data_IF_806690282371
#
_entry.id   IF_806690282371
#
_cell.length_a   1.000
_cell.length_b   1.000
_cell.length_c   1.000
_cell.angle_alpha   90.00
_cell.angle_beta   90.00
_cell.angle_gamma   90.00
#
_symmetry.space_group_name_H-M   'P 1'
#
loop_
_entity.id
_entity.type
_entity.pdbx_description
1 polymer ?
#
# COMPACT_ATOMS: atom_id res chain seq x y z
N UNK A 1 10.36 3.47 20.35
CA UNK A 1 9.84 3.63 19.02
C UNK A 1 10.32 3.73 17.72
N UNK A 2 10.42 2.67 17.08
CA UNK A 2 11.26 3.28 16.01
C UNK A 2 10.37 2.86 14.08
N UNK A 3 10.83 3.91 13.77
CA UNK A 3 10.21 3.84 12.28
C UNK A 3 10.88 3.28 10.93
N UNK A 4 10.39 2.49 10.36
CA UNK A 4 10.76 1.97 9.20
C UNK A 4 10.13 2.44 8.29
N UNK A 5 10.66 3.04 7.15
CA UNK A 5 9.95 3.90 6.15
C UNK A 5 10.89 3.53 4.89
N UNK A 6 9.72 3.38 3.73
CA UNK A 6 10.33 3.21 2.35
C UNK A 6 11.42 4.80 1.89
N UNK A 7 12.14 4.48 1.10
CA UNK A 7 12.96 5.35 0.70
C UNK A 7 12.67 6.70 -0.01
N UNK A 8 11.10 6.25 -0.97
CA UNK A 8 10.56 7.23 -1.73
C UNK A 8 9.83 7.85 -0.33
N UNK A 9 9.38 7.16 0.33
CA UNK A 9 8.27 8.19 1.36
C UNK A 9 9.37 9.18 2.26
N UNK A 10 10.46 8.95 2.72
CA UNK A 10 11.59 9.74 3.40
C UNK A 10 12.10 11.04 2.33
N UNK A 11 12.26 10.66 1.02
CA UNK A 11 12.62 11.75 0.46
C UNK A 11 12.03 12.75 -0.66
N UNK A 12 10.39 11.79 -0.55
CA UNK A 12 9.40 13.05 -0.36
C UNK A 12 9.59 14.09 0.27
N UNK A 13 9.06 15.42 -0.79
CA UNK A 13 8.41 16.60 -0.04
C UNK A 13 7.06 16.85 -0.23
N UNK A 14 6.53 17.45 0.38
CA UNK A 14 4.87 18.32 0.40
C UNK A 14 4.97 19.21 0.94
N UNK A 15 3.84 20.20 0.79
CA UNK A 15 3.37 20.93 1.47
C UNK A 15 2.32 20.70 1.95
N UNK A 16 2.18 20.93 3.84
CA UNK A 16 1.31 20.90 4.17
C UNK A 16 0.57 22.00 4.80
N UNK A 17 -0.40 21.73 5.20
CA UNK A 17 -1.03 23.02 5.70
C UNK A 17 -1.37 23.09 7.39
N UNK A 18 -0.56 23.78 8.02
CA UNK A 18 -0.40 23.66 9.44
C UNK A 18 -1.66 24.11 10.16
N UNK A 19 -2.33 23.98 10.67
CA UNK A 19 -3.60 24.63 11.43
C UNK A 19 -3.90 23.84 12.71
N UNK A 20 -3.45 24.19 14.13
CA UNK A 20 -3.96 23.96 15.11
C UNK A 20 -5.74 22.76 15.47
N UNK A 21 -6.14 23.55 14.74
CA UNK A 21 -7.59 22.65 14.88
C UNK A 21 -8.19 22.12 13.35
N UNK A 22 -6.88 21.58 12.58
CA UNK A 22 -7.24 20.72 11.40
C UNK A 22 -7.18 18.84 12.15
N UNK A 23 -6.81 18.44 13.74
CA UNK A 23 -6.65 17.28 13.96
C UNK A 23 -7.66 17.32 15.15
N UNK A 24 -8.98 17.01 15.02
CA UNK A 24 -9.92 16.55 16.38
C UNK A 24 -9.65 15.28 16.98
N UNK A 25 -8.94 14.94 17.74
CA UNK A 25 -9.29 13.66 18.36
C UNK A 25 -10.18 13.18 18.82
N UNK A 26 -11.24 12.07 18.69
CA UNK A 26 -12.46 11.32 18.91
C UNK A 26 -11.98 9.88 20.06
N UNK A 27 -11.88 10.45 20.95
CA UNK A 27 -11.53 8.97 22.17
C UNK A 27 -12.98 8.40 22.28
N UNK A 28 -12.87 6.96 21.97
CA UNK A 28 -13.76 5.88 22.10
C UNK A 28 -14.54 6.19 23.69
N UNK A 29 -16.07 6.94 23.44
CA UNK A 29 -16.52 6.76 24.77
C UNK A 29 -17.30 5.66 25.69
N UNK A 30 -17.48 4.63 24.71
CA UNK A 30 -18.50 3.94 25.34
C UNK A 30 -17.96 2.25 25.63
N UNK A 31 -16.55 2.14 26.03
CA UNK A 31 -15.96 0.83 26.25
C UNK A 31 -15.49 0.85 27.48
N UNK A 32 -15.59 -0.34 28.04
CA UNK A 32 -15.25 -0.64 29.69
C UNK A 32 -13.88 -0.55 29.65
N UNK A 33 -13.28 0.08 31.02
CA UNK A 33 -12.10 -0.25 31.43
C UNK A 33 -11.52 -1.16 32.02
N UNK A 34 -10.74 -1.75 32.37
CA UNK A 34 -10.05 -2.58 32.69
C UNK A 34 -9.77 -1.69 34.69
N UNK A 35 -9.75 -2.18 35.47
CA UNK A 35 -9.46 -1.68 36.97
C UNK A 35 -7.76 -1.04 36.84
N UNK A 36 -7.47 -0.38 36.95
CA UNK A 36 -6.04 0.63 36.50
C UNK A 36 -5.80 1.32 35.12
N UNK A 37 -6.90 0.85 34.46
CA UNK A 37 -6.92 1.32 32.96
C UNK A 37 -6.26 0.37 31.90
N UNK A 38 -5.76 1.31 30.66
CA UNK A 38 -5.21 0.30 29.70
C UNK A 38 -3.19 1.05 29.62
N UNK A 39 -3.03 1.67 30.82
CA UNK A 39 -1.47 2.00 30.40
C UNK A 39 -0.47 0.83 30.18
N UNK A 40 0.33 0.71 30.25
CA UNK A 40 1.88 0.09 30.24
C UNK A 40 2.08 -0.38 31.75
N UNK A 41 2.19 -1.39 32.14
CA UNK A 41 2.55 -1.74 33.89
C UNK A 41 4.05 -2.33 33.80
N UNK A 42 5.00 -1.84 34.89
CA UNK A 42 6.23 -2.13 34.80
C UNK A 42 5.96 -3.41 35.58
N UNK A 43 4.90 -4.60 36.50
CA UNK A 43 5.30 -5.14 36.88
C UNK A 43 5.10 -6.59 35.96
N UNK A 44 6.03 -7.53 35.80
CA UNK A 44 5.86 -8.42 35.47
C UNK A 44 4.73 -9.61 34.88
N UNK A 45 3.93 -9.57 34.10
CA UNK A 45 2.65 -9.86 34.33
C UNK A 45 2.13 -10.26 32.42
N UNK A 46 3.03 -11.18 32.03
CA UNK A 46 2.95 -11.39 30.26
C UNK A 46 1.62 -12.04 30.30
N UNK A 47 0.94 -12.61 31.00
CA UNK A 47 -0.62 -13.43 30.56
C UNK A 47 -1.79 -12.12 30.96
N UNK A 48 -1.58 -11.38 31.54
CA UNK A 48 -2.70 -10.28 31.80
C UNK A 48 -2.30 -9.31 30.71
N UNK A 49 -1.04 -9.00 30.54
CA UNK A 49 -0.90 -8.14 29.48
C UNK A 49 -0.90 -8.26 28.27
N UNK A 50 -1.50 -9.86 27.87
CA UNK A 50 -1.10 -10.20 26.63
C UNK A 50 -3.50 -10.17 26.68
N UNK A 51 -3.79 -10.68 28.14
CA UNK A 51 -5.42 -10.33 28.58
C UNK A 51 -5.54 -9.34 28.39
N UNK A 52 -5.38 -7.81 28.52
CA UNK A 52 -5.39 -6.38 27.91
C UNK A 52 -5.22 -6.09 27.00
N UNK A 53 -4.36 -6.81 26.44
CA UNK A 53 -4.16 -6.27 24.65
C UNK A 53 -4.81 -6.84 24.30
N UNK A 54 -5.79 -8.01 24.24
CA UNK A 54 -6.60 -8.96 23.05
C UNK A 54 -8.09 -8.18 24.00
N UNK A 55 -8.49 -8.14 24.96
CA UNK A 55 -9.87 -7.56 25.34
C UNK A 55 -9.98 -6.12 25.64
N UNK A 56 -9.00 -5.58 25.69
CA UNK A 56 -9.40 -4.24 25.95
C UNK A 56 -9.16 -2.76 24.75
N UNK A 57 -7.27 -3.20 24.84
CA UNK A 57 -6.53 -2.56 24.08
C UNK A 57 -7.10 -2.30 22.59
N UNK A 58 -6.72 -3.60 21.94
CA UNK A 58 -7.21 -3.80 20.08
C UNK A 58 -8.46 -3.16 20.37
N UNK A 59 -9.82 -3.42 20.60
CA UNK A 59 -11.11 -3.22 20.33
C UNK A 59 -10.94 -1.74 20.48
N UNK A 60 -10.23 -0.91 21.28
CA UNK A 60 -10.18 0.24 21.08
C UNK A 60 -9.32 1.07 20.41
N UNK A 61 -8.62 0.05 20.14
CA UNK A 61 -7.55 0.79 18.46
C UNK A 61 -8.67 0.79 17.50
N UNK A 62 -9.43 -0.04 17.09
CA UNK A 62 -10.77 -0.30 15.78
C UNK A 62 -11.37 0.46 16.39
N UNK A 63 -11.92 1.20 17.03
CA UNK A 63 -13.12 2.09 17.93
C UNK A 63 -12.35 3.68 17.57
N UNK A 64 -11.41 3.37 17.82
CA UNK A 64 -10.47 4.99 17.86
C UNK A 64 -10.01 5.19 16.19
N UNK A 65 -9.78 3.98 15.24
CA UNK A 65 -9.74 4.40 14.23
C UNK A 65 -11.00 4.89 13.51
N UNK A 66 -12.20 4.02 13.90
CA UNK A 66 -13.49 4.25 12.90
C UNK A 66 -13.75 5.59 13.65
N UNK A 67 -13.74 6.44 14.84
CA UNK A 67 -14.58 7.38 15.37
C UNK A 67 -13.40 8.90 14.44
N UNK A 68 -12.00 8.15 14.32
CA UNK A 68 -11.36 8.92 13.56
C UNK A 68 -10.93 9.22 12.42
N UNK A 69 -11.89 8.13 11.94
CA UNK A 69 -11.71 8.13 9.75
C UNK A 69 -10.08 7.69 9.37
N UNK A 70 -9.58 6.99 10.20
CA UNK A 70 -8.23 6.66 9.54
C UNK A 70 -8.36 6.71 8.38
N UNK A 71 -9.22 5.04 8.61
CA UNK A 71 -9.52 4.82 7.19
C UNK A 71 -10.76 5.34 6.43
N UNK A 72 -10.78 5.36 5.16
CA UNK A 72 -12.25 6.47 4.47
C UNK A 72 -12.07 6.18 3.01
N UNK A 73 -12.89 6.49 2.59
CA UNK A 73 -13.11 6.47 1.24
C UNK A 73 -12.59 7.94 0.70
N UNK A 74 -11.63 7.52 -0.14
CA UNK A 74 -10.56 9.24 -1.02
C UNK A 74 -11.00 9.25 -1.80
N UNK A 75 -11.69 8.59 -3.03
CA UNK A 75 -11.87 8.80 -4.17
C UNK A 75 -13.18 8.04 -4.95
N UNK A 76 -14.20 8.36 -5.70
CA UNK A 76 -15.31 7.99 -6.26
C UNK A 76 -16.14 7.46 -5.63
N UNK A 77 -17.04 6.24 -5.26
CA UNK A 77 -17.77 5.82 -4.85
C UNK A 77 -19.39 6.08 -4.74
N UNK A 78 -20.12 6.35 -6.37
CA UNK A 78 -21.24 6.04 -6.65
C UNK A 78 -21.63 4.70 -5.88
N UNK A 79 -22.82 4.31 -6.71
CA UNK A 79 -23.99 2.75 -6.43
C UNK A 79 -23.99 2.66 -8.05
N UNK A 80 -23.50 1.71 -8.37
CA UNK A 80 -23.29 0.47 -7.92
C UNK A 80 -21.60 0.59 -8.15
N UNK A 81 -21.01 0.30 -7.17
CA UNK A 81 -19.40 0.21 -7.44
C UNK A 81 -19.01 -0.96 -8.48
N UNK A 82 -18.42 -0.91 -9.05
CA UNK A 82 -17.92 -2.15 -10.10
C UNK A 82 -16.64 -2.68 -9.75
N UNK A 83 -15.54 -1.77 -9.42
CA UNK A 83 -14.17 -1.87 -9.14
C UNK A 83 -13.65 -0.83 -7.82
N UNK A 84 -13.64 -1.44 -6.37
CA UNK A 84 -13.25 -0.71 -5.29
C UNK A 84 -11.70 -1.02 -5.15
N UNK A 85 -11.16 0.13 -4.75
CA UNK A 85 -9.65 -0.05 -5.18
C UNK A 85 -9.11 -0.07 -3.70
N UNK A 86 -8.49 -0.73 -3.02
CA UNK A 86 -8.16 -0.65 -1.66
C UNK A 86 -6.55 -0.48 -1.16
N UNK A 87 -6.16 0.60 -0.66
CA UNK A 87 -4.59 0.48 -0.61
C UNK A 87 -4.36 1.31 0.62
N UNK A 88 -2.96 1.38 1.07
CA UNK A 88 -2.23 1.86 2.40
C UNK A 88 -0.96 2.65 1.65
N UNK A 89 -0.26 3.75 2.52
CA UNK A 89 0.70 4.07 2.70
C UNK A 89 1.48 4.66 1.44
N UNK A 90 2.30 4.26 0.76
CA UNK A 90 2.98 4.81 -0.71
C UNK A 90 2.17 4.33 -1.46
N UNK A 91 1.53 3.01 -1.77
CA UNK A 91 0.73 2.10 -2.54
C UNK A 91 -0.51 3.26 -3.19
N UNK A 92 -1.12 4.24 -2.41
CA UNK A 92 -2.37 5.25 -1.86
C UNK A 92 -1.99 6.12 -3.37
N UNK A 93 -0.41 7.26 -3.28
CA UNK A 93 -0.15 7.31 -4.27
C UNK A 93 0.15 7.23 -5.66
N UNK A 94 0.62 6.07 -5.51
CA UNK A 94 0.73 5.09 -6.66
C UNK A 94 -0.59 4.98 -7.29
N UNK A 95 -1.71 4.48 -6.60
CA UNK A 95 -3.24 4.76 -6.82
C UNK A 95 -3.91 5.95 -7.91
N UNK A 96 -3.48 6.98 -6.78
CA UNK A 96 -3.95 8.42 -7.55
C UNK A 96 -2.74 8.42 -8.71
N UNK A 97 -1.78 8.71 -8.99
CA UNK A 97 -0.58 8.24 -10.39
C UNK A 97 -1.24 7.45 -11.44
N UNK A 98 -1.74 6.22 -10.75
CA UNK A 98 -2.04 5.56 -12.15
C UNK A 98 -3.60 5.84 -12.36
N UNK A 99 -4.40 6.18 -11.89
CA UNK A 99 -5.62 6.82 -12.55
C UNK A 99 -5.50 8.33 -13.01
N UNK A 100 -4.70 9.07 -12.77
CA UNK A 100 -4.19 10.05 -13.53
C UNK A 100 -3.89 9.59 -14.94
N UNK A 101 -2.87 8.80 -14.59
CA UNK A 101 -2.32 8.21 -16.29
C UNK A 101 -3.21 7.59 -17.40
N UNK A 102 -4.42 7.30 -16.47
CA UNK A 102 -6.09 6.73 -17.38
C UNK A 102 -6.61 7.34 -17.27
N UNK A 103 -6.70 8.72 -17.35
CA UNK A 103 -7.34 10.04 -17.72
C UNK A 103 -8.49 9.86 -16.28
N UNK A 104 -8.24 9.40 -15.34
CA UNK A 104 -9.64 8.72 -14.55
C UNK A 104 -9.37 9.86 -13.40
N UNK A 105 -10.32 10.90 -13.57
CA UNK A 105 -10.68 12.00 -12.10
C UNK A 105 -11.38 11.15 -11.26
N UNK A 106 -12.07 12.48 -10.66
CA UNK A 106 -13.56 12.02 -9.51
C UNK A 106 -14.59 11.83 -9.73
N UNK A 107 -14.91 12.24 -11.41
CA UNK A 107 -16.25 12.58 -11.92
C UNK A 107 -16.06 11.41 -12.69
N UNK A 108 -15.20 10.87 -13.69
CA UNK A 108 -15.27 9.77 -14.63
C UNK A 108 -15.20 8.57 -13.55
N UNK A 109 -14.35 8.34 -12.40
CA UNK A 109 -14.27 7.40 -11.43
C UNK A 109 -15.82 7.14 -11.23
N UNK A 110 -16.52 8.19 -11.20
CA UNK A 110 -18.03 7.54 -10.25
C UNK A 110 -18.67 7.28 -12.09
N UNK A 111 -18.76 7.86 -12.83
CA UNK A 111 -19.49 7.35 -13.86
C UNK A 111 -18.65 6.20 -14.22
N UNK A 112 -17.67 5.91 -13.95
CA UNK A 112 -17.02 4.30 -14.74
C UNK A 112 -17.50 3.40 -13.25
N UNK A 113 -18.46 3.70 -11.82
CA UNK A 113 -18.07 2.93 -10.47
C UNK A 113 -16.88 2.44 -10.28
N UNK A 114 -15.87 3.14 -10.26
CA UNK A 114 -14.97 3.37 -9.34
C UNK A 114 -14.79 3.62 -8.05
N UNK A 115 -14.19 2.88 -6.98
CA UNK A 115 -14.14 3.18 -5.76
C UNK A 115 -12.72 3.51 -4.85
N UNK A 116 -12.03 4.44 -4.48
CA UNK A 116 -11.03 4.31 -3.98
C UNK A 116 -11.29 4.25 -2.26
N UNK A 117 -10.66 3.30 -1.77
CA UNK A 117 -10.50 3.03 0.19
C UNK A 117 -9.42 3.26 0.48
N UNK A 118 -8.67 4.09 0.99
CA UNK A 118 -7.93 4.54 1.92
C UNK A 118 -7.25 3.79 2.96
N UNK A 119 -6.57 2.86 3.47
CA UNK A 119 -6.48 1.91 4.59
C UNK A 119 -5.43 2.72 5.45
N UNK A 120 -5.33 3.41 6.74
CA UNK A 120 -5.04 4.39 7.23
C UNK A 120 -3.98 3.38 8.60
N UNK A 121 -4.51 2.51 9.37
CA UNK A 121 -4.33 1.51 10.26
C UNK A 121 -4.30 0.18 9.57
N UNK A 122 -3.21 0.14 8.94
CA UNK A 122 -2.86 -1.42 8.30
C UNK A 122 -3.04 -2.57 9.73
N UNK A 123 -2.99 -2.76 10.66
CA UNK A 123 -2.92 -3.84 11.61
C UNK A 123 -3.39 -3.36 12.93
N UNK A 124 -4.53 -4.08 13.23
CA UNK A 124 -5.70 -4.34 12.78
C UNK A 124 -6.71 -3.64 11.74
N UNK A 125 -6.77 -4.18 10.51
CA UNK A 125 -7.06 -3.44 9.54
C UNK A 125 -8.84 -3.62 10.37
N UNK A 126 -9.37 -2.37 10.15
CA UNK A 126 -10.81 -1.89 11.02
C UNK A 126 -11.93 -2.45 10.07
N UNK A 127 -12.81 -3.32 10.91
CA UNK A 127 -13.50 -4.66 10.12
C UNK A 127 -15.15 -3.38 9.61
N UNK A 128 -15.55 -2.91 10.10
CA UNK A 128 -16.72 -2.56 9.88
C UNK A 128 -16.98 -1.16 8.26
N UNK A 129 -15.53 -0.68 8.54
CA UNK A 129 -14.99 0.37 7.27
C UNK A 129 -15.20 -0.73 5.95
N UNK A 130 -14.24 -1.23 6.27
CA UNK A 130 -13.94 -2.20 4.85
C UNK A 130 -15.61 -3.22 4.72
N UNK A 131 -16.14 -3.96 5.13
CA UNK A 131 -17.62 -3.89 5.14
C UNK A 131 -18.28 -3.12 4.25
N UNK A 132 -18.17 -2.18 5.26
CA UNK A 132 -19.21 -0.72 4.48
C UNK A 132 -18.76 -0.57 2.98
N UNK A 133 -17.62 -0.16 2.51
CA UNK A 133 -17.19 -0.32 1.71
C UNK A 133 -17.19 -1.41 0.84
N UNK A 134 -17.22 -2.79 0.98
CA UNK A 134 -16.76 -3.96 0.38
C UNK A 134 -18.38 -4.37 -0.17
N UNK A 135 -19.31 -4.04 0.56
CA UNK A 135 -20.86 -4.07 0.32
C UNK A 135 -21.52 -3.76 -0.90
N UNK A 136 -20.74 -2.72 -1.41
CA UNK A 136 -21.48 -2.01 -2.41
C UNK A 136 -20.10 -2.56 -3.68
N UNK A 137 -19.26 -3.29 -3.53
CA UNK A 137 -17.98 -3.80 -5.07
C UNK A 137 -18.84 -4.61 -5.50
N UNK A 138 -18.29 -4.81 -6.21
CA UNK A 138 -18.33 -6.71 -7.29
C UNK A 138 -17.17 -6.43 -6.91
N UNK A 139 -15.84 -6.20 -7.24
CA UNK A 139 -14.32 -6.35 -7.36
C UNK A 139 -13.70 -5.66 -6.34
N UNK A 140 -12.63 -6.05 -5.61
CA UNK A 140 -12.01 -5.49 -5.44
C UNK A 140 -10.26 -5.69 -5.20
N UNK A 141 -9.36 -4.80 -5.82
CA UNK A 141 -8.34 -4.77 -5.86
C UNK A 141 -7.39 -4.10 -4.82
N UNK A 142 -6.61 -4.98 -4.54
CA UNK A 142 -5.94 -4.77 -3.28
C UNK A 142 -3.97 -4.25 -3.78
N UNK A 143 -4.06 -2.81 -3.64
CA UNK A 143 -3.00 -2.58 -4.18
C UNK A 143 -2.00 -2.39 -3.01
N UNK A 144 -0.92 -2.85 -2.67
CA UNK A 144 -0.07 -2.78 -1.26
C UNK A 144 1.58 -3.27 -1.91
N UNK A 145 2.05 -2.77 -1.24
CA UNK A 145 3.54 -3.24 -1.68
C UNK A 145 3.59 -4.84 -0.67
N UNK A 146 5.20 -5.17 -1.25
CA UNK A 146 5.60 -6.26 -0.98
C UNK A 146 3.89 -7.39 -1.13
N UNK A 147 4.02 -7.83 0.41
CA UNK A 147 3.09 -8.55 0.76
C UNK A 147 1.73 -8.14 0.90
N UNK A 148 0.57 -9.31 0.78
CA UNK A 148 -0.70 -9.07 1.34
C UNK A 148 -1.50 -8.71 2.63
N UNK A 149 -0.81 -7.87 3.15
CA UNK A 149 -1.01 -7.65 4.74
C UNK A 149 -2.58 -7.11 4.69
N UNK A 150 -3.19 -6.14 4.33
CA UNK A 150 -4.24 -5.63 4.39
C UNK A 150 -5.23 -6.88 3.61
N UNK A 151 -4.78 -7.35 2.46
CA UNK A 151 -5.39 -8.44 1.53
C UNK A 151 -6.10 -9.71 2.27
N UNK A 152 -4.68 -9.65 3.28
CA UNK A 152 -5.30 -11.24 3.57
C UNK A 152 -6.17 -11.28 4.99
N UNK A 153 -6.21 -9.70 5.80
CA UNK A 153 -7.35 -9.65 6.64
C UNK A 153 -8.54 -9.40 6.08
N UNK A 154 -8.53 -8.55 5.13
CA UNK A 154 -9.84 -8.63 4.78
C UNK A 154 -10.29 -9.61 3.97
N UNK A 155 -9.59 -10.49 3.16
CA UNK A 155 -10.28 -11.97 3.09
C UNK A 155 -10.94 -12.46 4.76
N UNK A 156 -10.47 -12.54 5.50
CA UNK A 156 -10.63 -12.87 6.33
C UNK A 156 -12.31 -12.26 6.96
N UNK A 157 -12.28 -10.97 6.64
CA UNK A 157 -12.88 -10.13 7.41
C UNK A 157 -14.74 -10.53 6.76
N UNK A 158 -14.45 -10.38 5.27
CA UNK A 158 -15.44 -10.36 4.17
C UNK A 158 -15.87 -12.01 4.36
N UNK A 159 -14.98 -12.96 5.33
CA UNK A 159 -15.23 -14.59 4.49
C UNK A 159 -16.70 -14.87 4.97
N UNK A 160 -17.20 -14.41 6.20
CA UNK A 160 -18.77 -14.76 6.99
C UNK A 160 -20.07 -13.89 6.32
N UNK A 161 -19.19 -12.87 5.46
CA UNK A 161 -20.34 -11.86 4.77
C UNK A 161 -21.31 -12.15 3.61
N UNK A 162 -22.37 -12.00 3.43
CA UNK A 162 -23.33 -13.01 2.43
C UNK A 162 -23.15 -12.68 0.99
N UNK A 163 -22.98 -11.17 1.17
CA UNK A 163 -22.75 -10.72 -0.66
C UNK A 163 -20.95 -10.47 -0.46
N UNK A 164 -19.93 -11.03 -1.03
CA UNK A 164 -19.06 -11.54 -1.27
C UNK A 164 -18.01 -10.72 -2.65
N UNK A 165 -17.80 -9.59 -2.78
CA UNK A 165 -17.03 -8.83 -3.97
C UNK A 165 -15.79 -10.54 -4.44
N UNK A 166 -15.31 -10.04 -5.50
CA UNK A 166 -13.91 -11.04 -5.93
C UNK A 166 -13.16 -9.93 -5.15
N UNK A 167 -12.28 -10.75 -4.91
CA UNK A 167 -10.62 -10.45 -4.18
C UNK A 167 -9.79 -10.50 -5.39
N UNK A 168 -9.17 -9.63 -5.87
CA UNK A 168 -7.58 -9.50 -6.55
C UNK A 168 -6.68 -8.47 -5.71
N UNK A 169 -5.90 -8.86 -5.73
CA UNK A 169 -4.14 -8.45 -5.54
C UNK A 169 -2.81 -8.47 -5.81
N UNK A 170 -2.18 -9.39 -5.17
CA UNK A 170 -1.08 -9.87 -5.58
C UNK A 170 -1.51 -10.83 -6.88
N UNK A 171 -2.25 -11.41 -6.97
CA UNK A 171 -3.16 -12.44 -7.57
C UNK A 171 -4.28 -12.52 -8.17
N UNK A 172 -4.69 -12.91 -9.48
CA UNK A 172 -5.79 -12.35 -10.01
C UNK A 172 -6.58 -13.63 -9.31
N UNK A 173 -8.15 -14.15 -9.12
CA UNK A 173 -8.94 -14.93 -9.16
C UNK A 173 -8.70 -16.67 -9.50
N UNK A 174 -7.76 -16.57 -10.48
CA UNK A 174 -7.34 -17.44 -11.23
C UNK A 174 -6.03 -18.23 -10.60
N UNK A 175 -5.55 -17.68 -9.84
CA UNK A 175 -3.88 -17.76 -9.11
C UNK A 175 -2.89 -17.21 -10.12
N UNK A 176 -3.27 -17.03 -11.05
CA UNK A 176 -2.14 -16.14 -12.14
C UNK A 176 -1.58 -14.69 -11.32
N UNK A 177 0.10 -14.12 -10.81
CA UNK A 177 0.39 -13.56 -10.99
C UNK A 177 -0.13 -11.61 -11.40
N UNK A 178 -0.80 -10.86 -10.36
CA UNK A 178 -1.16 -9.36 -11.08
C UNK A 178 -0.58 -8.45 -10.57
N UNK A 179 0.13 -8.11 -9.50
CA UNK A 179 0.98 -7.44 -8.87
C UNK A 179 2.49 -7.89 -8.40
N UNK A 180 3.02 -7.60 -8.26
CA UNK A 180 4.64 -7.79 -8.34
C UNK A 180 4.92 -7.93 -6.56
N UNK A 181 5.09 -8.79 -5.76
CA UNK A 181 5.52 -9.50 -4.66
C UNK A 181 7.01 -8.65 -4.02
N UNK A 182 8.00 -9.09 -5.61
CA UNK A 182 9.32 -9.42 -5.58
C UNK A 182 10.17 -7.86 -5.41
N UNK A 183 9.28 -6.71 -5.99
CA UNK A 183 9.56 -5.29 -6.56
C UNK A 183 9.06 -3.70 -5.70
N UNK A 184 9.51 -2.64 -5.67
CA UNK A 184 8.72 -1.87 -5.34
C UNK A 184 7.47 -1.69 -6.42
N UNK A 185 6.49 -1.03 -6.08
CA UNK A 185 5.46 -0.80 -6.85
C UNK A 185 5.49 0.83 -8.03
N UNK A 186 4.71 0.82 -8.83
CA UNK A 186 4.98 2.43 -9.70
C UNK A 186 3.33 2.07 -10.32
N UNK A 187 3.48 3.37 -10.29
CA UNK A 187 2.64 4.03 -10.53
C UNK A 187 1.78 3.19 -12.37
N UNK A 188 2.84 2.96 -12.89
CA UNK A 188 2.55 2.39 -14.40
C UNK A 188 2.51 1.04 -14.23
N UNK A 189 2.36 0.29 -13.08
CA UNK A 189 2.06 -1.01 -12.62
C UNK A 189 0.71 -1.46 -12.46
N UNK A 190 0.81 -0.08 -11.15
CA UNK A 190 -0.88 0.03 -10.66
C UNK A 190 -1.79 -0.04 -11.79
N UNK A 191 -1.58 0.94 -12.78
CA UNK A 191 -2.44 1.71 -13.93
C UNK A 191 -2.52 0.68 -14.82
N UNK A 192 -1.47 -0.61 -15.32
CA UNK A 192 -1.83 -1.72 -15.83
C UNK A 192 -2.69 -2.69 -15.11
N UNK A 193 -2.63 -2.87 -13.73
CA UNK A 193 -3.46 -3.71 -13.36
C UNK A 193 -4.97 -3.22 -13.34
N UNK A 194 -5.16 -1.52 -13.21
CA UNK A 194 -6.74 -0.97 -12.69
C UNK A 194 -7.21 -1.57 -14.35
N UNK A 195 -5.89 -0.84 -15.72
CA UNK A 195 -6.83 -1.35 -16.74
C UNK A 195 -7.37 -2.51 -17.23
N UNK A 196 -6.61 -4.00 -16.97
CA UNK A 196 -6.88 -5.17 -17.21
C UNK A 196 -8.11 -5.27 -16.25
N UNK A 197 -8.47 -5.01 -15.19
CA UNK A 197 -9.24 -4.90 -14.35
C UNK A 197 -10.88 -4.40 -15.01
N UNK A 198 -10.75 -3.10 -15.06
CA UNK A 198 -11.67 -2.33 -16.05
C UNK A 198 -11.98 -3.48 -17.60
N UNK A 199 -11.09 -3.61 -18.05
CA UNK A 199 -11.35 -4.50 -19.21
C UNK A 199 -12.26 -5.41 -19.67
N UNK A 200 -11.60 -6.43 -18.46
CA UNK A 200 -12.52 -7.69 -17.89
C UNK A 200 -13.79 -7.56 -17.27
N UNK A 201 -14.09 -6.19 -17.05
CA UNK A 201 -15.23 -6.26 -16.65
C UNK A 201 -16.39 -5.33 -18.03
N UNK A 202 -15.77 -4.94 -18.89
CA UNK A 202 -16.34 -4.64 -20.25
C UNK A 202 -16.48 -3.18 -19.87
N UNK A 203 -15.30 -2.09 -18.98
CA UNK A 203 -15.67 -0.87 -18.31
C UNK A 203 -14.74 0.00 -19.17
N UNK A 204 -14.41 0.18 -20.12
CA UNK A 204 -13.54 0.83 -21.05
C UNK A 204 -14.03 1.32 -22.55
N UNK A 205 -13.83 2.95 -22.79
CA UNK A 205 -13.74 3.34 -23.79
C UNK A 205 -12.39 3.15 -24.43
N UNK A 206 -12.57 4.50 -25.66
CA UNK A 206 -11.66 3.93 -26.40
C UNK A 206 -10.24 5.30 -26.31
N UNK A 207 -10.57 5.79 -25.42
CA UNK A 207 -9.51 7.25 -24.87
C UNK A 207 -8.48 5.62 -23.31
N UNK A 208 -9.42 5.28 -22.48
CA UNK A 208 -8.74 4.28 -21.66
C UNK A 208 -7.68 3.57 -22.20
N UNK A 209 -8.36 2.91 -23.44
CA UNK A 209 -7.64 1.92 -24.24
C UNK A 209 -6.37 2.51 -24.96
N UNK A 210 -6.84 3.52 -25.59
CA UNK A 210 -5.46 4.39 -25.88
C UNK A 210 -4.39 4.94 -24.94
N UNK A 211 -4.52 5.13 -23.88
CA UNK A 211 -3.78 5.21 -22.54
C UNK A 211 -3.31 4.03 -22.06
N UNK A 212 -3.76 3.19 -21.49
CA UNK A 212 -3.90 1.87 -21.15
C UNK A 212 -2.51 1.39 -22.40
N UNK A 213 -2.10 1.51 -23.70
CA UNK A 213 -0.64 1.53 -24.83
C UNK A 213 0.04 1.75 -23.91
N UNK A 214 0.26 3.06 -23.93
CA UNK A 214 0.98 4.17 -23.43
C UNK A 214 1.36 3.64 -22.09
N UNK A 215 0.63 3.29 -20.82
CA UNK A 215 1.11 2.73 -19.93
C UNK A 215 1.86 1.73 -20.38
N UNK A 216 1.61 0.37 -21.02
CA UNK A 216 1.68 -0.70 -21.25
C UNK A 216 3.47 -0.46 -22.13
N UNK A 217 3.58 0.35 -22.94
CA UNK A 217 4.96 0.52 -23.31
C UNK A 217 5.93 1.76 -23.03
N UNK A 218 5.22 1.92 -21.59
CA UNK A 218 6.32 2.45 -20.38
C UNK A 218 6.78 1.38 -19.81
N UNK A 219 5.82 0.86 -19.38
CA UNK A 219 6.40 -0.15 -18.47
C UNK A 219 7.37 -1.30 -19.10
N UNK A 220 7.33 -1.76 -20.68
CA UNK A 220 8.11 -2.74 -21.25
C UNK A 220 9.46 -1.63 -21.78
N UNK A 221 9.39 -0.55 -21.59
CA UNK A 221 10.71 0.32 -22.02
C UNK A 221 11.58 0.42 -20.70
N UNK A 222 11.34 0.23 -19.22
CA UNK A 222 11.19 0.51 -18.28
C UNK A 222 11.97 -1.06 -17.85
N UNK A 223 11.83 -1.70 -18.47
CA UNK A 223 12.31 -3.07 -18.20
C UNK A 223 13.74 -3.04 -18.68
N UNK A 224 14.80 -3.26 -17.92
CA UNK A 224 16.14 -3.28 -18.43
C UNK A 224 16.19 -4.15 -19.50
N UNK A 225 16.99 -3.28 -20.26
CA UNK A 225 17.31 -4.16 -21.64
C UNK A 225 18.58 -4.21 -20.99
N UNK A 226 18.97 -5.37 -20.52
CA UNK A 226 20.33 -6.96 -20.09
C UNK A 226 20.76 -7.03 -21.12
N UNK A 227 20.82 -6.58 -22.12
CA UNK A 227 21.26 -6.38 -23.56
C UNK A 227 22.13 -5.51 -24.17
N UNK A 228 21.84 -4.18 -23.86
CA UNK A 228 22.59 -3.01 -24.74
C UNK A 228 23.36 -2.79 -23.75
N UNK A 229 25.09 -3.59 -23.91
CA UNK A 229 26.41 -3.23 -23.38
C UNK A 229 26.98 -1.80 -23.31
N UNK A 230 25.81 -0.83 -22.92
CA UNK A 230 26.42 0.54 -21.82
C UNK A 230 25.93 0.76 -20.64
N UNK A 231 26.73 -0.40 -19.83
CA UNK A 231 26.13 -0.08 -18.61
C UNK A 231 27.37 0.56 -17.66
N UNK A 232 27.20 1.68 -17.23
CA UNK A 232 28.24 2.28 -16.63
C UNK A 232 27.82 1.53 -15.25
N UNK A 233 29.48 1.08 -15.16
CA UNK A 233 29.89 0.33 -13.79
C UNK A 233 29.62 1.36 -12.75
N UNK A 234 29.63 0.84 -11.45
CA UNK A 234 29.70 1.82 -10.39
C UNK A 234 30.87 2.07 -10.22
N UNK A 235 31.30 3.47 -10.07
CA UNK A 235 32.41 3.56 -9.51
C UNK A 235 33.05 4.82 -8.34
N UNK A 236 34.15 4.62 -7.74
CA UNK A 236 34.35 5.56 -6.53
C UNK A 236 34.90 6.83 -6.99
N UNK A 237 34.60 8.10 -6.31
CA UNK A 237 35.05 9.67 -6.67
C UNK A 237 36.90 9.03 -6.79
N UNK A 238 36.95 10.17 -7.69
CA UNK A 238 38.79 10.29 -7.75
C UNK A 238 39.18 10.69 -6.11
N UNK A 239 40.38 10.06 -5.37
CA UNK A 239 40.59 10.27 -4.40
C UNK A 239 40.23 9.18 -3.09
N UNK A 240 38.86 8.91 -3.32
CA UNK A 240 38.32 8.44 -2.54
C UNK A 240 38.82 7.23 -1.71
N UNK A 241 38.57 7.40 -0.22
CA UNK A 241 39.68 5.94 0.39
C UNK A 241 38.96 4.53 -0.05
N UNK A 242 37.91 4.66 -0.35
CA UNK A 242 37.31 2.83 -0.67
C UNK A 242 38.23 2.54 -1.93
N UNK A 243 38.87 3.34 -2.90
CA UNK A 243 39.63 2.84 -4.12
C UNK A 243 40.54 1.67 -3.52
N UNK A 244 41.36 2.15 -2.21
CA UNK A 244 42.08 1.09 -1.44
C UNK A 244 41.83 -0.05 -0.98
N UNK A 245 41.40 0.72 0.03
CA UNK A 245 40.38 -0.30 1.24
C UNK A 245 39.69 -1.25 0.60
N UNK A 246 39.09 -1.38 -0.42
CA UNK A 246 37.87 -2.30 -0.86
C UNK A 246 38.62 -3.25 -1.44
N UNK A 247 40.18 -3.36 -1.72
CA UNK A 247 40.90 -4.26 -2.41
C UNK A 247 41.18 -5.24 -1.20
N UNK A 248 41.08 -6.65 -1.76
CA UNK A 248 41.12 -7.49 -1.29
C UNK A 248 42.42 -8.06 -1.71
N UNK A 249 43.25 -9.64 -0.70
CA UNK A 249 43.99 -10.50 -1.33
C UNK A 249 43.63 -11.44 -2.26
N UNK A 250 43.80 -11.86 -2.92
CA UNK A 250 43.47 -12.68 -4.07
C UNK A 250 43.29 -13.98 -3.37
N UNK A 251 42.04 -14.62 -3.85
CA UNK A 251 41.60 -15.88 -3.03
C UNK A 251 40.87 -15.16 -1.88
N UNK A 252 40.51 -13.95 -1.83
CA UNK A 252 39.70 -13.59 -0.27
C UNK A 252 38.69 -12.72 -1.02
N UNK A 253 37.17 -12.79 -0.37
CA UNK A 253 36.50 -11.84 -0.13
C UNK A 253 35.86 -11.19 0.68
N UNK A 254 34.94 -10.19 0.63
CA UNK A 254 34.95 -8.91 1.37
C UNK A 254 32.94 -8.71 1.52
N UNK A 255 32.42 -8.73 3.10
CA UNK A 255 31.57 -8.72 3.11
C UNK A 255 31.22 -7.09 3.11
N UNK A 256 30.06 -6.48 2.42
CA UNK A 256 29.68 -4.66 2.72
C UNK A 256 28.64 -4.59 3.18
N UNK A 257 28.28 -3.82 4.06
CA UNK A 257 27.00 -3.18 4.09
C UNK A 257 26.38 -2.03 3.24
N UNK A 258 25.33 -1.36 3.59
CA UNK A 258 24.71 -0.47 2.52
C UNK A 258 26.05 0.99 2.89
N UNK A 259 26.42 1.61 1.90
CA UNK A 259 27.64 2.45 2.04
C UNK A 259 27.99 2.58 0.38
N UNK A 260 28.82 3.48 0.23
CA UNK A 260 29.85 3.52 -1.00
C UNK A 260 30.64 2.02 -1.18
N UNK A 261 31.28 1.71 -0.20
CA UNK A 261 31.83 0.04 -0.20
C UNK A 261 30.84 -0.75 -0.97
N UNK A 262 29.57 -0.57 -1.04
CA UNK A 262 29.01 -1.41 -2.01
C UNK A 262 29.21 -1.58 -3.47
N UNK A 263 29.64 -0.36 -3.77
CA UNK A 263 30.25 -0.05 -5.23
C UNK A 263 30.99 -1.78 -5.60
N UNK A 264 31.73 -1.96 -4.73
CA UNK A 264 32.71 -3.09 -4.74
C UNK A 264 32.35 -4.73 -4.70
N UNK A 265 30.88 -5.04 -5.04
CA UNK A 265 30.59 -5.94 -4.90
C UNK A 265 30.69 -6.12 -6.39
#
# INVERSE_FOLDING_TARGET
VGFKCVNETVTATATVAVDPDRVSIKLPQDMVLPEGGIHIRPEYDPLGQDERMVRYKLPRVLAYARNNRIDYVAFGSSRPTRLGIVTSGKAYLDCIGALHQLGIDDRRAREMGIGLYKVGMVWPVEPEGMKAFSANCDELLFVEEKRPLVEDQAKSILYAEERRPRIVGKFRVDGSPLLPSDRPLEAAVVANAIAERLESEGAVDEDLKSRHVIVRNRINRNLPALDQGIARSPYFCSGCPHNTSTKVPDGSFALGGIGCHGMAI
#
